data_IF_209371223552
#
_entry.id   IF_209371223552
#
_cell.length_a   1.000
_cell.length_b   1.000
_cell.length_c   1.000
_cell.angle_alpha   90.00
_cell.angle_beta   90.00
_cell.angle_gamma   90.00
#
_symmetry.space_group_name_H-M   'P 1'
#
loop_
_entity.id
_entity.type
_entity.pdbx_description
1 polymer ?
#
# COMPACT_ATOMS: atom_id res chain seq x y z
N UNK A 1 -65.92 2.11 5.93
CA UNK A 1 -67.10 1.21 5.34
C UNK A 1 -66.46 0.37 4.21
N UNK A 2 -67.23 -0.39 3.78
CA UNK A 2 -66.87 -1.92 2.94
C UNK A 2 -66.70 -1.81 1.90
N UNK A 3 -66.84 -2.96 1.32
CA UNK A 3 -66.59 -3.53 0.09
C UNK A 3 -65.85 -3.30 -1.30
N UNK A 4 -65.44 -4.24 -2.24
CA UNK A 4 -65.94 -5.84 -2.17
C UNK A 4 -64.57 -6.39 -3.14
N UNK A 5 -64.64 -7.61 -3.31
CA UNK A 5 -64.48 -8.52 -4.07
C UNK A 5 -64.52 -9.13 -5.20
N UNK A 6 -63.93 -9.36 -6.22
CA UNK A 6 -64.66 -10.38 -7.74
C UNK A 6 -63.33 -11.74 -7.86
N UNK A 7 -64.22 -12.91 -7.88
CA UNK A 7 -63.85 -13.95 -7.97
C UNK A 7 -63.65 -13.69 -9.73
N UNK A 8 -62.51 -14.92 -10.21
CA UNK A 8 -62.94 -15.59 -11.16
C UNK A 8 -62.54 -17.33 -10.77
N UNK A 9 -63.25 -18.58 -10.65
CA UNK A 9 -62.61 -19.30 -11.06
C UNK A 9 -62.44 -20.21 -12.50
N UNK A 10 -61.57 -20.54 -13.45
CA UNK A 10 -61.19 -21.78 -13.99
C UNK A 10 -61.17 -22.95 -14.37
N UNK A 11 -61.91 -24.38 -13.99
CA UNK A 11 -60.78 -25.71 -13.64
C UNK A 11 -62.00 -25.96 -14.91
N UNK A 12 -60.60 -27.24 -15.55
CA UNK A 12 -61.22 -28.48 -16.34
C UNK A 12 -59.69 -28.56 -16.78
N UNK A 13 -59.34 -29.74 -16.70
CA UNK A 13 -59.55 -31.34 -16.22
C UNK A 13 -58.87 -32.07 -18.22
N UNK A 14 -58.29 -33.57 -17.67
CA UNK A 14 -58.61 -34.14 -18.93
C UNK A 14 -57.28 -34.33 -19.55
N UNK A 15 -56.27 -35.87 -19.52
CA UNK A 15 -55.68 -36.63 -20.38
C UNK A 15 -54.60 -37.41 -19.78
N UNK A 16 -54.98 -38.62 -19.05
CA UNK A 16 -54.31 -39.67 -18.78
C UNK A 16 -53.83 -40.53 -20.12
N UNK A 17 -52.70 -40.91 -20.53
CA UNK A 17 -52.36 -41.59 -21.53
C UNK A 17 -50.92 -42.25 -20.82
N UNK A 18 -51.34 -43.79 -20.23
CA UNK A 18 -50.27 -45.17 -19.90
C UNK A 18 -49.45 -45.66 -20.71
N UNK A 19 -48.74 -45.87 -21.06
CA UNK A 19 -47.85 -46.71 -21.81
C UNK A 19 -46.26 -47.30 -21.45
N UNK A 20 -46.26 -48.70 -21.27
CA UNK A 20 -45.67 -49.38 -20.94
C UNK A 20 -44.60 -49.38 -22.34
N UNK A 21 -43.30 -49.44 -22.52
CA UNK A 21 -42.77 -51.01 -22.93
C UNK A 21 -41.25 -51.23 -22.33
N UNK A 22 -40.32 -52.56 -22.44
CA UNK A 22 -38.83 -52.87 -23.01
C UNK A 22 -37.63 -51.99 -21.74
N UNK A 23 -37.92 -53.16 -20.49
CA UNK A 23 -36.34 -53.22 -20.08
C UNK A 23 -35.42 -53.89 -21.40
N UNK A 24 -34.21 -52.93 -21.30
CA UNK A 24 -33.37 -53.71 -21.46
C UNK A 24 -31.89 -52.81 -21.02
N UNK A 25 -31.39 -54.18 -20.45
CA UNK A 25 -29.78 -54.23 -19.36
C UNK A 25 -28.87 -53.96 -20.69
N UNK A 26 -28.31 -53.01 -20.02
CA UNK A 26 -26.59 -52.96 -21.07
C UNK A 26 -25.81 -52.88 -19.58
N UNK A 27 -24.86 -53.50 -20.00
CA UNK A 27 -23.88 -53.65 -18.77
C UNK A 27 -22.66 -52.91 -19.12
N UNK A 28 -22.78 -51.91 -18.37
CA UNK A 28 -21.45 -50.73 -18.81
C UNK A 28 -20.30 -51.60 -17.72
N UNK A 29 -19.30 -51.65 -18.20
CA UNK A 29 -17.99 -52.04 -18.00
C UNK A 29 -17.41 -51.09 -16.67
N UNK A 30 -17.00 -51.74 -15.70
CA UNK A 30 -16.65 -50.95 -14.32
C UNK A 30 -15.04 -50.03 -14.66
N UNK A 31 -15.86 -48.75 -14.92
CA UNK A 31 -14.40 -47.86 -15.04
C UNK A 31 -13.52 -47.96 -13.50
N UNK A 32 -12.61 -47.63 -13.32
CA UNK A 32 -11.45 -47.77 -12.55
C UNK A 32 -11.62 -46.26 -11.62
N UNK A 33 -11.99 -46.57 -9.71
CA UNK A 33 -11.96 -45.59 -8.98
C UNK A 33 -10.45 -44.65 -9.12
N UNK A 34 -10.87 -43.59 -9.36
CA UNK A 34 -10.15 -42.66 -9.21
C UNK A 34 -9.48 -42.71 -7.50
N UNK A 35 -8.20 -42.85 -7.24
CA UNK A 35 -7.14 -42.37 -6.21
C UNK A 35 -7.62 -41.29 -5.83
N UNK A 36 -8.30 -40.72 -4.29
CA UNK A 36 -8.31 -39.23 -3.82
C UNK A 36 -6.65 -39.03 -3.66
N UNK A 37 -6.30 -38.35 -4.13
CA UNK A 37 -4.80 -37.77 -3.88
C UNK A 37 -5.60 -37.00 -2.69
N UNK A 38 -4.63 -37.14 -1.64
CA UNK A 38 -4.69 -36.33 -0.63
C UNK A 38 -4.38 -34.96 -0.89
N UNK A 39 -4.75 -33.96 -0.20
CA UNK A 39 -4.43 -32.40 -0.19
C UNK A 39 -2.81 -32.34 0.32
N UNK A 40 -2.25 -32.38 0.01
CA UNK A 40 -0.63 -31.23 -0.01
C UNK A 40 -0.68 -30.21 0.67
N UNK A 41 -0.91 -30.48 1.79
CA UNK A 41 -0.82 -28.90 2.64
C UNK A 41 0.20 -28.22 2.00
N UNK A 42 0.70 -27.39 1.48
CA UNK A 42 1.93 -26.13 1.15
C UNK A 42 1.70 -25.52 1.95
N UNK A 43 2.83 -25.72 3.28
CA UNK A 43 3.07 -24.63 4.12
C UNK A 43 4.30 -24.44 3.86
N UNK A 44 4.55 -23.56 2.80
CA UNK A 44 5.22 -22.31 1.78
C UNK A 44 5.01 -21.47 2.92
N UNK A 45 6.06 -21.41 3.59
CA UNK A 45 5.81 -20.02 4.77
C UNK A 45 7.77 -19.65 3.83
N UNK A 46 6.93 -19.06 3.32
CA UNK A 46 8.28 -18.06 2.03
C UNK A 46 8.61 -17.35 3.20
N UNK A 47 9.62 -17.23 3.37
CA UNK A 47 10.50 -16.07 3.86
C UNK A 47 10.21 -14.99 3.75
N UNK A 48 9.57 -13.76 4.08
CA UNK A 48 9.89 -12.88 3.81
C UNK A 48 11.31 -12.24 4.15
N UNK A 49 11.78 -11.54 3.06
CA UNK A 49 12.97 -10.63 3.34
C UNK A 49 12.89 -9.58 4.50
N UNK A 50 14.41 -9.43 5.01
CA UNK A 50 14.31 -8.42 6.09
C UNK A 50 13.10 -7.48 5.70
N UNK A 51 12.31 -7.32 6.80
CA UNK A 51 11.44 -5.63 6.76
C UNK A 51 12.20 -4.67 6.80
N UNK A 52 12.40 -3.70 6.06
CA UNK A 52 13.39 -2.28 5.81
C UNK A 52 12.59 -1.56 5.23
N UNK A 53 12.27 -0.31 6.47
CA UNK A 53 11.77 0.81 5.76
C UNK A 53 12.81 1.45 5.32
N UNK A 54 12.89 2.51 4.00
CA UNK A 54 13.99 2.84 3.06
C UNK A 54 14.91 4.13 4.03
N UNK A 55 13.55 4.70 4.58
CA UNK A 55 14.37 5.98 5.11
C UNK A 55 14.08 6.02 6.75
N UNK A 56 13.49 5.02 7.27
CA UNK A 56 13.60 5.31 8.91
C UNK A 56 12.65 3.98 9.68
N UNK A 57 12.05 4.45 10.17
CA UNK A 57 11.09 3.19 11.19
C UNK A 57 9.54 3.45 10.70
N UNK A 58 8.59 2.26 11.44
CA UNK A 58 7.77 2.55 11.34
C UNK A 58 6.89 1.29 11.83
N UNK A 59 5.15 0.67 11.28
CA UNK A 59 4.87 -0.34 11.45
C UNK A 59 3.46 -0.21 10.00
N UNK A 60 3.48 -1.76 9.75
CA UNK A 60 2.28 -1.85 9.14
C UNK A 60 1.41 -2.58 10.08
N UNK A 61 -0.18 -2.29 10.46
CA UNK A 61 -0.89 -2.64 11.16
C UNK A 61 -1.74 -3.43 10.66
N UNK A 62 -2.16 -4.35 11.98
CA UNK A 62 -3.17 -5.27 11.81
C UNK A 62 -3.32 -6.44 13.08
N UNK A 63 -3.75 -7.42 13.13
CA UNK A 63 -3.75 -8.34 14.18
C UNK A 63 -2.49 -8.92 14.81
N UNK A 64 -1.44 -8.65 14.16
CA UNK A 64 -0.40 -8.96 14.72
C UNK A 64 -0.05 -7.81 13.53
N UNK A 65 0.93 -6.34 14.06
CA UNK A 65 1.71 -5.64 13.54
C UNK A 65 3.28 -6.05 13.40
N UNK A 66 3.70 -5.88 11.92
CA UNK A 66 5.05 -5.81 11.01
C UNK A 66 5.74 -4.80 11.43
N UNK A 67 6.82 -4.79 12.51
CA UNK A 67 7.44 -3.09 12.83
C UNK A 67 9.14 -3.37 12.35
N UNK A 68 9.90 -1.86 12.59
CA UNK A 68 11.32 -2.09 12.21
C UNK A 68 11.38 -0.65 13.00
N UNK A 69 12.21 -0.58 13.76
CA UNK A 69 12.28 0.46 15.25
C UNK A 69 11.27 1.02 15.63
N UNK A 70 10.28 0.68 16.14
CA UNK A 70 9.14 1.30 16.61
C UNK A 70 8.23 0.21 16.88
N UNK A 71 7.53 0.41 17.77
CA UNK A 71 6.73 -0.09 19.05
C UNK A 71 5.23 0.51 19.11
N UNK A 72 3.88 -0.14 17.79
CA UNK A 72 2.39 0.38 18.20
C UNK A 72 2.32 0.11 18.95
N UNK A 73 1.12 0.78 19.72
CA UNK A 73 0.33 0.51 20.78
C UNK A 73 -0.87 1.64 20.67
N UNK A 74 -2.17 0.67 21.20
CA UNK A 74 -3.63 1.39 21.53
C UNK A 74 -3.22 2.43 23.06
N UNK A 75 -4.27 3.57 23.01
CA UNK A 75 -4.00 4.93 23.25
C UNK A 75 -4.45 4.29 25.21
N UNK A 76 -4.78 5.01 25.83
CA UNK A 76 -5.76 4.66 27.59
C UNK A 76 -6.26 3.90 27.80
N UNK A 77 -7.20 3.28 26.92
CA UNK A 77 -7.84 1.94 26.95
C UNK A 77 -7.53 1.19 26.03
N UNK A 78 -6.70 0.04 25.79
CA UNK A 78 -6.45 -0.99 24.85
C UNK A 78 -7.20 -2.06 24.74
N UNK A 79 -8.17 -2.34 25.44
CA UNK A 79 -9.73 -2.92 24.95
C UNK A 79 -10.57 -2.65 23.76
N UNK A 80 -10.25 -1.69 24.01
CA UNK A 80 -11.21 -1.17 22.75
C UNK A 80 -10.59 -1.12 21.18
N UNK A 81 -9.46 -1.33 21.05
CA UNK A 81 -8.72 -1.15 19.77
C UNK A 81 -9.45 -1.99 18.97
N UNK A 82 -9.76 -1.62 17.77
CA UNK A 82 -10.26 -2.69 16.57
C UNK A 82 -9.35 -2.92 15.95
N UNK A 83 -9.02 -4.26 15.72
CA UNK A 83 -8.30 -4.70 14.48
C UNK A 83 -8.73 -5.76 13.26
N UNK A 84 -8.07 -5.43 12.07
CA UNK A 84 -8.91 -6.34 10.60
C UNK A 84 -8.36 -6.12 9.77
N UNK A 85 -9.44 -6.25 8.61
CA UNK A 85 -8.80 -6.29 7.02
C UNK A 85 -9.54 -5.63 6.51
N UNK A 86 -9.54 -4.27 5.79
CA UNK A 86 -10.88 -3.56 4.97
C UNK A 86 -10.22 -3.93 3.32
N UNK A 87 -10.82 -3.69 2.67
CA UNK A 87 -10.11 -3.29 0.98
C UNK A 87 -8.78 -4.04 0.83
N UNK A 88 -9.08 -5.22 1.42
CA UNK A 88 -7.72 -5.91 1.20
C UNK A 88 -6.33 -5.36 1.83
N UNK A 89 -6.52 -4.44 2.67
CA UNK A 89 -5.61 -3.81 3.65
C UNK A 89 -5.78 -4.02 5.25
N UNK A 90 -4.69 -5.02 6.31
CA UNK A 90 -4.77 -5.02 7.22
C UNK A 90 -5.00 -3.74 8.26
N UNK A 91 -5.23 -3.27 9.45
CA UNK A 91 -5.50 -2.39 10.01
C UNK A 91 -5.76 -2.55 11.46
N UNK A 92 -5.43 -0.98 12.22
CA UNK A 92 -5.75 -1.16 13.63
C UNK A 92 -6.83 0.42 13.55
N UNK A 93 -7.59 -0.12 14.56
CA UNK A 93 -8.88 1.42 13.96
C UNK A 93 -8.53 1.60 15.60
N UNK A 94 -9.02 3.20 16.38
CA UNK A 94 -9.77 3.21 17.59
C UNK A 94 -11.27 3.20 17.46
N UNK A 95 -11.30 3.72 19.02
CA UNK A 95 -13.04 3.28 19.22
C UNK A 95 -13.22 4.55 21.01
N UNK A 96 -13.36 5.35 19.70
CA UNK A 96 -14.09 6.68 21.00
C UNK A 96 -14.90 6.02 22.38
N UNK A 97 -16.32 5.71 21.62
CA UNK A 97 -16.90 4.71 22.63
C UNK A 97 -16.36 3.57 23.55
N UNK A 98 -15.47 2.90 23.60
CA UNK A 98 -14.38 1.93 24.30
C UNK A 98 -13.20 2.91 25.25
N UNK A 99 -12.97 4.05 24.73
CA UNK A 99 -11.95 5.23 25.47
C UNK A 99 -10.77 4.97 24.53
N UNK A 100 -10.30 4.14 23.40
CA UNK A 100 -9.59 4.36 22.79
C UNK A 100 -9.45 5.36 21.84
N UNK A 101 -9.09 6.33 22.28
CA UNK A 101 -9.02 8.06 21.50
C UNK A 101 -8.06 8.16 20.43
N UNK A 102 -7.05 7.78 20.42
CA UNK A 102 -5.58 7.59 19.97
C UNK A 102 -5.02 6.32 19.54
N UNK A 103 -3.78 6.15 18.39
CA UNK A 103 -2.90 5.09 18.39
C UNK A 103 -1.44 5.79 18.51
N UNK A 104 -0.98 5.29 19.57
CA UNK A 104 0.75 5.33 19.97
C UNK A 104 1.39 4.97 19.22
N UNK A 105 2.79 5.39 19.38
CA UNK A 105 4.06 4.98 18.18
C UNK A 105 5.17 5.36 19.03
N UNK A 106 5.96 4.68 19.54
CA UNK A 106 7.34 4.58 19.80
C UNK A 106 8.15 4.31 19.41
N UNK A 107 9.49 5.58 19.52
CA UNK A 107 9.99 4.75 18.34
C UNK A 107 11.56 4.41 18.83
N UNK A 108 11.95 3.44 18.32
CA UNK A 108 13.64 2.63 19.12
C UNK A 108 14.22 3.73 19.32
N UNK A 109 15.32 3.88 20.75
CA UNK A 109 16.01 4.92 21.15
C UNK A 109 17.43 5.01 20.19
N UNK A 110 17.96 4.02 19.32
CA UNK A 110 18.79 3.36 19.06
C UNK A 110 18.57 4.00 17.23
N UNK A 111 16.97 4.11 16.93
CA UNK A 111 17.25 5.39 15.66
C UNK A 111 17.22 6.73 16.07
N UNK A 112 16.36 6.99 17.07
CA UNK A 112 16.41 8.51 17.25
C UNK A 112 17.69 8.94 17.76
N UNK A 113 18.65 8.56 18.46
CA UNK A 113 20.56 8.99 18.72
C UNK A 113 20.69 8.62 17.30
N UNK A 114 20.28 8.11 16.19
CA UNK A 114 20.90 8.47 14.92
C UNK A 114 20.47 9.26 13.85
N UNK A 115 19.17 9.99 14.61
CA UNK A 115 18.95 11.41 13.27
C UNK A 115 19.79 12.72 13.34
N UNK A 116 20.22 12.37 12.56
CA UNK A 116 20.79 13.76 11.94
C UNK A 116 20.31 15.29 11.66
N UNK A 117 19.29 14.87 11.86
CA UNK A 117 17.99 16.21 11.92
C UNK A 117 17.02 16.00 13.21
N UNK A 118 16.45 16.96 13.40
CA UNK A 118 15.63 16.86 14.00
C UNK A 118 14.37 17.43 13.27
N UNK A 119 14.05 17.78 12.23
CA UNK A 119 13.04 17.56 10.94
C UNK A 119 12.92 16.29 10.55
N UNK A 120 11.67 15.78 10.51
CA UNK A 120 11.62 14.69 10.48
C UNK A 120 10.13 14.71 9.32
N UNK A 121 9.38 13.73 9.01
CA UNK A 121 8.32 13.51 7.70
C UNK A 121 7.61 12.11 8.48
N UNK A 122 6.61 12.31 9.17
CA UNK A 122 5.34 10.83 9.37
C UNK A 122 4.56 10.74 8.12
N UNK A 123 4.49 9.61 7.37
CA UNK A 123 3.80 9.59 6.50
C UNK A 123 2.69 8.26 6.87
N UNK A 124 1.63 8.63 7.04
CA UNK A 124 0.16 7.76 7.97
C UNK A 124 -0.36 7.46 6.77
N UNK A 125 -1.06 6.10 6.63
CA UNK A 125 -1.92 5.45 5.79
C UNK A 125 -3.13 5.06 6.19
N UNK A 126 -3.99 5.62 5.96
CA UNK A 126 -5.90 5.86 7.17
C UNK A 126 -6.42 5.73 5.91
N UNK A 127 -7.85 4.75 6.45
CA UNK A 127 -8.88 5.55 5.49
C UNK A 127 -9.71 6.55 5.63
N UNK A 128 -9.83 6.73 4.68
CA UNK A 128 -10.61 8.49 4.68
C UNK A 128 -12.04 8.18 4.61
N UNK A 129 -12.49 8.04 5.82
CA UNK A 129 -14.06 8.00 6.24
C UNK A 129 -14.18 8.85 7.29
N UNK A 130 -15.46 9.44 6.93
CA UNK A 130 -16.02 10.60 7.80
C UNK A 130 -15.82 12.11 7.63
N UNK A 131 -15.93 12.50 8.34
CA UNK A 131 -15.28 14.45 8.83
C UNK A 131 -14.85 14.79 9.67
N UNK A 132 -13.91 15.79 9.45
CA UNK A 132 -12.88 16.17 10.36
C UNK A 132 -11.37 16.32 9.73
N UNK A 133 -10.52 15.56 10.85
CA UNK A 133 -9.45 15.71 10.24
C UNK A 133 -8.88 14.30 11.03
N UNK A 134 -7.27 14.29 9.97
CA UNK A 134 -6.68 13.10 11.08
C UNK A 134 -5.22 13.85 11.59
N UNK A 135 -5.44 13.72 13.22
CA UNK A 135 -4.42 14.59 13.76
C UNK A 135 -3.20 13.64 14.23
N UNK A 136 -2.28 14.68 14.70
CA UNK A 136 -0.59 13.74 15.00
C UNK A 136 -0.60 14.96 16.05
N UNK A 137 -0.29 14.64 17.34
CA UNK A 137 1.10 15.04 18.19
C UNK A 137 2.04 14.06 18.55
N UNK A 138 3.25 15.16 18.82
CA UNK A 138 4.24 14.33 18.94
C UNK A 138 5.68 15.23 20.01
N UNK A 139 6.24 14.01 20.28
CA UNK A 139 7.22 14.68 21.78
C UNK A 139 8.31 15.32 20.81
N UNK A 140 8.57 17.15 21.11
CA UNK A 140 8.86 17.96 20.38
C UNK A 140 9.81 18.69 21.41
N UNK A 141 11.17 19.02 21.48
CA UNK A 141 12.10 19.44 22.00
C UNK A 141 11.96 20.37 23.20
N UNK A 142 11.02 21.32 22.83
CA UNK A 142 10.31 22.38 24.38
C UNK A 142 9.01 22.04 25.00
N UNK A 143 8.09 21.23 23.66
CA UNK A 143 7.00 21.04 24.04
C UNK A 143 6.57 19.53 23.73
N UNK A 144 6.49 18.37 25.20
CA UNK A 144 6.01 17.20 24.78
C UNK A 144 4.84 16.27 24.36
N UNK A 145 3.68 17.47 23.84
CA UNK A 145 2.53 17.04 23.22
C UNK A 145 2.44 18.52 22.28
N UNK A 146 3.42 18.46 21.37
CA UNK A 146 3.14 19.16 19.97
C UNK A 146 2.24 18.79 19.40
N UNK A 147 1.51 19.64 18.70
CA UNK A 147 0.64 19.31 17.85
C UNK A 147 1.33 19.82 16.14
N UNK A 148 0.78 19.09 15.51
CA UNK A 148 1.19 18.73 13.76
C UNK A 148 -0.04 19.42 12.92
N UNK A 149 0.22 20.15 11.66
CA UNK A 149 -0.68 20.87 10.65
C UNK A 149 -2.30 18.77 10.39
N UNK A 150 -2.76 19.71 10.91
CA UNK A 150 -4.08 18.31 10.63
C UNK A 150 -3.83 18.00 8.83
N UNK A 151 -4.65 17.17 8.89
CA UNK A 151 -4.85 16.36 6.92
C UNK A 151 -6.73 16.47 7.19
N UNK A 152 -7.24 16.70 6.66
CA UNK A 152 -8.53 16.91 6.56
C UNK A 152 -8.99 15.40 5.88
N UNK A 153 -9.91 14.68 6.47
CA UNK A 153 -10.63 13.72 5.91
C UNK A 153 -11.91 14.41 5.34
N UNK A 154 -11.94 13.68 4.07
CA UNK A 154 -13.03 13.88 2.58
C UNK A 154 -13.90 12.91 2.95
N UNK A 155 -14.08 11.91 3.57
CA UNK A 155 -14.72 11.04 3.28
C UNK A 155 -15.09 9.97 2.06
N UNK A 156 -14.06 9.69 1.53
CA UNK A 156 -13.87 9.73 0.12
C UNK A 156 -13.83 8.13 0.08
N UNK A 157 -14.23 7.53 1.71
CA UNK A 157 -13.56 5.60 1.64
C UNK A 157 -13.17 4.77 1.27
N UNK A 158 -11.46 5.69 0.83
CA UNK A 158 -10.47 4.94 0.33
C UNK A 158 -9.47 4.94 0.88
N UNK A 159 -8.10 4.26 0.83
CA UNK A 159 -6.94 4.08 1.51
C UNK A 159 -5.75 5.40 1.05
N UNK A 160 -5.87 6.28 2.38
CA UNK A 160 -5.03 7.66 1.68
C UNK A 160 -3.79 7.39 2.15
N UNK A 161 -2.70 8.50 2.13
CA UNK A 161 -1.49 8.86 2.87
C UNK A 161 -1.91 10.25 3.53
N UNK A 162 -1.88 10.42 4.58
CA UNK A 162 -1.42 11.38 5.22
C UNK A 162 -0.27 11.72 5.29
N UNK A 163 0.34 13.29 5.13
CA UNK A 163 1.79 13.64 5.66
C UNK A 163 1.98 14.77 6.86
N UNK A 164 2.65 14.54 7.47
CA UNK A 164 2.93 15.06 8.38
C UNK A 164 4.58 15.85 8.26
N UNK A 165 4.44 17.11 8.33
CA UNK A 165 5.74 17.86 8.56
C UNK A 165 6.05 17.94 9.96
N UNK A 166 6.89 17.32 10.71
CA UNK A 166 7.49 17.89 11.96
C UNK A 166 9.39 18.14 12.22
N UNK A 167 9.17 19.65 12.89
CA UNK A 167 10.19 20.11 13.46
C UNK A 167 10.20 19.93 14.77
N UNK A 168 12.43 20.33 15.28
CA UNK A 168 12.55 20.15 16.32
C UNK A 168 12.09 18.93 17.52
N UNK A 169 12.10 17.55 17.05
CA UNK A 169 11.65 16.49 17.44
C UNK A 169 12.97 16.31 18.83
N UNK A 170 11.99 15.56 19.87
CA UNK A 170 13.02 15.05 21.26
C UNK A 170 12.85 13.65 20.58
N UNK A 171 11.61 13.30 20.69
CA UNK A 171 11.16 11.40 20.86
C UNK A 171 11.91 11.08 21.79
N UNK A 172 11.61 11.53 23.07
CA UNK A 172 12.24 10.97 24.26
C UNK A 172 11.08 10.50 25.42
N UNK A 173 10.22 9.66 25.11
CA UNK A 173 8.97 9.10 25.51
C UNK A 173 8.26 10.26 26.67
N UNK A 174 8.48 11.38 26.32
CA UNK A 174 7.52 12.16 26.87
C UNK A 174 6.09 12.98 26.73
N UNK A 175 5.69 12.04 25.81
CA UNK A 175 4.49 11.97 25.03
C UNK A 175 3.04 11.12 25.98
N UNK A 176 3.54 10.64 27.22
CA UNK A 176 3.19 9.77 28.12
C UNK A 176 3.71 8.29 27.76
N UNK A 177 4.62 8.24 27.47
CA UNK A 177 5.77 6.88 27.30
C UNK A 177 6.00 6.83 25.56
N UNK A 178 4.92 7.07 24.55
CA UNK A 178 5.06 7.28 23.43
C UNK A 178 5.92 8.37 22.96
N UNK A 179 6.06 8.46 21.49
CA UNK A 179 6.61 9.71 20.79
C UNK A 179 5.75 10.38 20.39
N UNK A 180 4.97 9.86 19.54
CA UNK A 180 3.66 10.07 18.63
C UNK A 180 2.69 9.65 18.72
N UNK A 181 1.39 10.11 18.90
CA UNK A 181 -0.26 9.95 19.09
C UNK A 181 -0.85 10.61 17.50
N UNK A 182 -1.62 9.08 17.30
CA UNK A 182 -2.62 9.68 16.01
C UNK A 182 -3.88 9.61 16.16
N UNK A 183 -4.55 10.48 16.10
CA UNK A 183 -6.50 10.52 16.47
C UNK A 183 -6.92 10.84 15.34
N UNK A 184 -8.47 10.61 15.51
CA UNK A 184 -9.08 11.47 14.32
C UNK A 184 -9.72 12.97 15.20
N UNK A 185 -10.24 13.49 14.69
CA UNK A 185 -10.86 14.75 15.39
C UNK A 185 -11.72 15.53 14.66
N UNK A 186 -12.60 16.50 15.37
CA UNK A 186 -13.64 16.94 14.32
C UNK A 186 -14.21 18.23 15.36
N UNK A 187 -15.18 18.80 14.58
CA UNK A 187 -15.99 19.98 15.24
C UNK A 187 -16.33 19.34 16.82
N UNK A 188 -17.30 18.57 16.71
CA UNK A 188 -17.83 17.98 18.28
C UNK A 188 -16.59 16.89 18.85
N UNK A 189 -15.07 16.82 19.10
CA UNK A 189 -14.37 15.85 19.31
C UNK A 189 -13.76 14.79 18.70
N UNK A 190 -13.11 14.08 19.34
CA UNK A 190 -12.69 13.19 18.91
C UNK A 190 -13.51 11.96 18.30
N UNK A 191 -13.05 11.37 17.12
CA UNK A 191 -13.89 11.01 16.15
C UNK A 191 -12.86 9.68 15.70
N UNK A 192 -13.47 8.23 15.95
CA UNK A 192 -13.01 7.02 14.90
C UNK A 192 -11.73 7.12 14.05
N UNK A 193 -10.58 7.00 13.81
CA UNK A 193 -9.75 6.79 12.84
C UNK A 193 -9.37 5.12 12.58
N UNK A 194 -8.91 4.95 11.62
CA UNK A 194 -8.87 3.82 10.81
C UNK A 194 -7.67 3.35 10.55
N UNK A 195 -6.23 3.11 10.90
CA UNK A 195 -4.57 3.20 10.35
C UNK A 195 -4.29 2.12 9.95
N UNK A 196 -3.42 1.52 8.41
CA UNK A 196 -3.01 0.62 8.10
C UNK A 196 -1.29 0.49 7.93
N UNK A 197 -1.00 1.80 7.98
CA UNK A 197 0.53 1.12 7.64
C UNK A 197 1.05 3.20 8.26
N UNK A 198 2.03 3.21 9.35
CA UNK A 198 2.68 4.20 9.73
C UNK A 198 4.63 4.24 9.07
N UNK A 199 5.17 5.44 8.59
CA UNK A 199 6.51 5.35 8.40
C UNK A 199 7.13 6.82 8.81
N UNK A 200 8.00 6.41 9.76
CA UNK A 200 8.61 7.92 10.21
C UNK A 200 10.30 8.14 9.61
N UNK A 201 10.62 9.04 9.37
CA UNK A 201 11.86 8.90 8.38
C UNK A 201 12.32 10.70 8.78
N UNK A 202 13.89 10.93 8.64
CA UNK A 202 14.35 12.20 8.41
C UNK A 202 13.61 12.72 7.14
N UNK A 203 13.36 14.07 7.00
CA UNK A 203 12.35 14.73 6.32
C UNK A 203 12.97 14.07 4.95
N UNK A 204 11.87 13.45 3.71
CA UNK A 204 11.71 12.64 3.08
C UNK A 204 11.35 13.39 1.92
N UNK A 205 12.47 13.62 0.67
CA UNK A 205 11.91 14.04 -0.48
C UNK A 205 10.95 12.44 -1.12
N UNK A 206 9.71 12.99 -1.36
CA UNK A 206 8.62 12.51 -1.79
C UNK A 206 7.95 13.30 -3.40
N UNK A 207 6.83 12.38 -3.39
CA UNK A 207 5.94 13.05 -4.75
C UNK A 207 4.10 12.16 -4.61
N UNK A 208 3.35 12.38 -4.27
CA UNK A 208 1.77 11.79 -4.22
C UNK A 208 1.51 11.88 -5.85
N UNK A 209 1.52 11.24 -6.67
CA UNK A 209 1.01 10.70 -8.51
C UNK A 209 -0.21 10.67 -8.26
N UNK A 210 -0.83 11.47 -9.43
CA UNK A 210 -2.16 11.85 -9.94
C UNK A 210 -2.19 12.80 -11.17
N UNK A 211 -3.65 13.36 -11.21
CA UNK A 211 -3.45 14.18 -12.75
C UNK A 211 -2.65 15.32 -11.89
N UNK A 212 -2.56 15.31 -11.49
CA UNK A 212 -1.11 16.49 -10.48
C UNK A 212 -1.15 15.91 -8.97
N UNK A 213 0.20 15.91 -9.74
CA UNK A 213 1.39 15.79 -8.79
C UNK A 213 1.42 16.44 -7.70
N UNK A 214 1.21 16.36 -6.36
CA UNK A 214 1.55 17.05 -5.24
C UNK A 214 3.22 16.44 -4.59
N UNK A 215 3.92 17.28 -4.89
CA UNK A 215 5.84 17.26 -4.45
C UNK A 215 6.12 17.71 -3.78
N UNK A 216 7.00 17.30 -2.89
CA UNK A 216 7.55 17.64 -1.73
C UNK A 216 9.69 17.29 -2.07
N UNK A 217 9.94 18.15 -2.49
CA UNK A 217 11.22 17.61 -2.91
C UNK A 217 11.49 16.87 -3.84
N UNK A 218 10.52 16.28 -4.56
CA UNK A 218 10.67 15.32 -5.86
C UNK A 218 9.66 16.17 -7.02
N UNK A 219 10.32 16.59 -7.93
CA UNK A 219 9.47 16.88 -9.08
C UNK A 219 8.97 15.50 -10.05
N UNK A 220 7.84 14.99 -9.94
CA UNK A 220 7.77 14.35 -11.40
C UNK A 220 7.70 14.54 -12.61
N UNK A 221 7.69 13.89 -13.50
CA UNK A 221 7.66 14.36 -15.21
C UNK A 221 7.78 12.95 -15.70
N UNK A 222 6.73 13.30 -16.89
CA UNK A 222 6.47 12.21 -18.36
C UNK A 222 7.79 12.25 -18.67
N UNK A 223 7.84 10.57 -19.30
CA UNK A 223 9.00 10.60 -20.14
C UNK A 223 8.78 11.53 -21.79
N UNK A 224 9.54 11.18 -22.34
CA UNK A 224 9.84 11.42 -23.71
C UNK A 224 8.41 12.47 -24.54
N UNK A 225 7.60 11.53 -24.05
CA UNK A 225 5.93 11.95 -24.71
C UNK A 225 5.08 12.05 -23.21
N UNK A 226 4.69 13.56 -23.15
CA UNK A 226 3.39 13.67 -21.89
C UNK A 226 2.02 13.47 -22.07
N UNK A 227 1.71 13.47 -23.74
CA UNK A 227 0.48 13.15 -23.91
C UNK A 227 0.07 11.75 -23.93
N UNK A 228 1.27 10.38 -24.14
CA UNK A 228 0.92 9.56 -23.37
C UNK A 228 0.78 8.91 -22.28
N UNK A 229 1.13 10.18 -21.02
CA UNK A 229 1.04 9.59 -19.58
C UNK A 229 -0.53 8.98 -19.06
N UNK A 230 -0.82 8.05 -18.55
CA UNK A 230 -2.13 7.69 -18.22
C UNK A 230 -1.86 7.83 -16.71
N UNK A 231 -3.06 8.83 -16.35
CA UNK A 231 -3.16 9.22 -14.86
C UNK A 231 -4.92 8.85 -14.49
N UNK A 232 -4.74 8.73 -13.33
CA UNK A 232 -5.96 8.48 -12.77
C UNK A 232 -6.00 7.99 -11.26
N UNK A 233 -7.22 7.37 -10.78
CA UNK A 233 -7.09 7.31 -9.34
C UNK A 233 -7.38 5.58 -9.14
N UNK A 234 -6.52 5.04 -8.09
CA UNK A 234 -6.61 3.08 -8.08
C UNK A 234 -7.63 2.91 -6.54
N UNK A 235 -8.27 3.05 -6.26
CA UNK A 235 -8.07 2.74 -4.40
C UNK A 235 -7.67 3.81 -3.58
N UNK A 236 -8.08 5.06 -3.89
CA UNK A 236 -8.23 6.12 -2.84
C UNK A 236 -6.55 7.04 -3.81
N UNK A 237 -5.84 6.13 -4.44
CA UNK A 237 -4.43 6.93 -4.70
C UNK A 237 -4.58 7.39 -6.08
N UNK A 238 -3.91 8.57 -6.20
CA UNK A 238 -3.64 8.88 -7.50
C UNK A 238 -2.76 8.19 -7.92
N UNK A 239 -2.31 7.94 -9.61
CA UNK A 239 -1.22 6.82 -10.35
C UNK A 239 -1.07 7.69 -11.69
N UNK A 240 0.17 7.39 -11.70
CA UNK A 240 0.82 7.32 -13.79
C UNK A 240 1.26 6.00 -14.27
N UNK A 241 0.65 5.92 -15.36
CA UNK A 241 0.68 4.31 -15.95
C UNK A 241 1.45 4.70 -17.11
N UNK A 242 2.63 4.17 -17.46
CA UNK A 242 3.30 4.13 -18.87
C UNK A 242 2.24 3.79 -20.19
N UNK A 243 2.24 4.17 -21.12
CA UNK A 243 1.25 3.61 -22.33
C UNK A 243 1.91 3.45 -23.19
N UNK A 244 2.57 2.10 -23.54
CA UNK A 244 3.41 1.08 -24.46
C UNK A 244 2.70 1.59 -25.66
N UNK A 245 1.58 1.06 -25.87
CA UNK A 245 0.57 1.27 -27.01
C UNK A 245 0.40 2.27 -27.40
N UNK A 246 0.96 4.22 -27.21
CA UNK A 246 0.63 5.31 -27.71
C UNK A 246 1.62 5.05 -28.82
N UNK A 247 1.45 6.09 -29.98
CA UNK A 247 2.01 5.62 -31.02
C UNK A 247 3.34 7.09 -30.97
N UNK A 248 4.53 6.31 -31.52
CA UNK A 248 6.04 6.53 -31.10
C UNK A 248 6.00 7.98 -30.92
N UNK A 249 7.17 8.43 -30.12
CA UNK A 249 7.62 8.11 -29.36
C UNK A 249 6.69 7.27 -27.99
N UNK A 250 6.46 6.79 -27.51
CA UNK A 250 5.60 5.77 -26.70
C UNK A 250 6.10 6.65 -25.03
N UNK A 251 5.41 6.59 -24.04
CA UNK A 251 5.69 7.26 -22.60
C UNK A 251 5.81 5.57 -21.85
N UNK A 252 7.20 5.16 -22.30
CA UNK A 252 7.68 4.20 -21.49
C UNK A 252 8.46 4.32 -20.22
N UNK A 253 8.58 5.56 -19.60
CA UNK A 253 9.34 5.43 -18.00
C UNK A 253 8.59 6.84 -18.09
N UNK A 254 8.62 7.03 -16.38
CA UNK A 254 8.76 8.44 -15.72
C UNK A 254 9.94 8.76 -15.28
N UNK A 255 10.20 10.08 -14.64
CA UNK A 255 11.00 10.73 -14.32
C UNK A 255 11.22 11.60 -13.14
N UNK A 256 11.54 10.88 -11.92
CA UNK A 256 11.35 11.88 -10.72
C UNK A 256 12.88 12.03 -10.16
N UNK A 257 12.51 13.74 -10.34
CA UNK A 257 13.91 14.34 -9.86
C UNK A 257 13.70 14.45 -8.36
N UNK A 258 14.81 14.19 -7.55
CA UNK A 258 14.67 14.92 -6.45
C UNK A 258 15.56 16.19 -6.67
N UNK A 259 15.14 17.02 -5.67
CA UNK A 259 15.60 18.84 -5.54
C UNK A 259 16.97 18.49 -5.32
N UNK A 260 18.02 19.46 -6.29
CA UNK A 260 19.27 19.18 -5.38
C UNK A 260 19.92 20.12 -3.91
N UNK A 261 18.55 20.64 -3.65
CA UNK A 261 18.41 21.03 -2.20
C UNK A 261 18.62 20.14 -1.16
N UNK A 262 17.80 18.93 -1.46
CA UNK A 262 17.56 17.88 -0.92
C UNK A 262 19.06 16.94 -0.82
N UNK A 263 19.13 16.50 -2.25
CA UNK A 263 20.15 15.42 -2.64
C UNK A 263 20.89 15.64 -3.71
N UNK A 264 22.00 16.52 -3.81
CA UNK A 264 23.10 16.43 -4.71
C UNK A 264 24.61 15.95 -4.53
N UNK A 265 25.32 14.91 -5.44
CA UNK A 265 26.26 13.92 -5.43
C UNK A 265 26.34 13.30 -4.31
N UNK A 266 25.17 12.77 -4.14
CA UNK A 266 24.96 12.03 -2.85
C UNK A 266 25.69 10.45 -3.04
N UNK A 267 26.89 10.55 -2.27
CA UNK A 267 28.02 9.41 -1.87
C UNK A 267 27.06 8.63 -1.09
N UNK A 268 26.21 8.65 -0.30
CA UNK A 268 25.65 7.60 1.01
C UNK A 268 24.71 6.69 0.10
N UNK A 269 24.07 5.42 0.43
CA UNK A 269 23.14 4.71 0.14
C UNK A 269 21.87 5.50 -0.04
N UNK A 270 21.74 5.63 -1.20
CA UNK A 270 20.09 6.22 -1.17
C UNK A 270 19.33 4.88 -0.97
N UNK A 271 17.84 5.11 -0.89
CA UNK A 271 16.58 4.29 -0.48
C UNK A 271 15.39 4.83 -1.40
N UNK A 272 14.93 3.66 -2.04
CA UNK A 272 13.38 4.42 -2.83
C UNK A 272 12.71 3.72 -2.30
N UNK A 273 11.02 3.84 -1.83
CA UNK A 273 10.32 3.59 -2.23
C UNK A 273 9.27 3.96 -2.73
N UNK A 274 8.28 3.03 -3.39
CA UNK A 274 7.41 3.06 -4.42
C UNK A 274 5.92 2.24 -4.13
N UNK A 275 5.31 2.83 -4.05
CA UNK A 275 3.58 2.58 -3.98
C UNK A 275 3.24 2.29 -4.91
N UNK A 276 3.02 0.57 -5.49
CA UNK A 276 2.75 0.15 -7.15
C UNK A 276 1.62 -0.31 -6.74
N UNK A 277 0.90 -0.67 -7.82
CA UNK A 277 -0.09 -1.19 -8.53
C UNK A 277 0.13 -2.43 -9.14
N UNK A 278 0.31 -3.96 -8.06
CA UNK A 278 0.81 -4.66 -8.89
C UNK A 278 -0.48 -5.37 -9.65
N UNK A 279 -0.40 -5.83 -10.97
CA UNK A 279 -1.25 -6.16 -11.90
C UNK A 279 -0.46 -6.66 -13.69
N UNK A 280 -0.97 -7.94 -13.98
CA UNK A 280 -1.01 -8.32 -14.67
C UNK A 280 0.85 -8.80 -14.93
N UNK A 281 2.02 -9.44 -15.92
CA UNK A 281 2.89 -10.26 -15.52
C UNK A 281 4.29 -9.58 -15.92
N UNK A 282 4.45 -8.04 -15.59
CA UNK A 282 5.42 -7.39 -15.15
C UNK A 282 7.13 -7.30 -14.39
N UNK A 283 7.19 -5.95 -14.38
CA UNK A 283 8.44 -6.07 -13.52
C UNK A 283 8.69 -4.64 -13.42
N UNK A 284 9.24 -4.00 -12.13
CA UNK A 284 9.49 -2.78 -11.64
C UNK A 284 10.91 -2.44 -11.96
N UNK A 285 11.39 -1.55 -13.21
CA UNK A 285 12.78 -1.26 -13.06
C UNK A 285 13.23 0.40 -12.22
N UNK A 286 14.03 -0.02 -11.93
CA UNK A 286 14.75 1.31 -11.25
C UNK A 286 15.74 2.01 -11.87
N UNK A 287 16.14 3.11 -12.34
CA UNK A 287 17.36 3.77 -12.59
C UNK A 287 17.57 4.92 -11.97
N UNK A 288 18.91 5.71 -11.94
CA UNK A 288 19.22 6.50 -11.34
C UNK A 288 20.61 6.77 -11.56
N UNK A 289 21.13 8.58 -11.03
CA UNK A 289 22.53 8.87 -11.69
C UNK A 289 23.27 8.46 -10.49
N UNK A 290 24.42 8.18 -10.75
CA UNK A 290 25.29 7.70 -9.81
C UNK A 290 26.70 8.52 -9.77
N UNK A 291 27.67 8.76 -9.09
CA UNK A 291 28.21 10.44 -8.66
C UNK A 291 29.68 9.19 -9.81
N UNK A 292 29.92 8.05 -10.23
CA UNK A 292 30.95 7.19 -10.47
C UNK A 292 31.79 7.81 -11.57
N UNK A 293 32.85 7.29 -11.98
CA UNK A 293 33.77 7.75 -12.57
C UNK A 293 34.04 7.42 -14.28
N UNK A 294 32.97 6.79 -14.68
CA UNK A 294 32.90 5.92 -15.70
C UNK A 294 31.03 6.38 -16.95
N UNK A 295 31.55 6.44 -17.82
CA UNK A 295 29.65 7.04 -18.33
C UNK A 295 29.24 4.95 -18.52
N UNK A 296 29.95 4.24 -18.56
CA UNK A 296 29.13 3.02 -18.22
C UNK A 296 28.42 2.23 -16.89
N UNK A 297 28.96 3.59 -15.91
CA UNK A 297 28.75 3.29 -14.62
C UNK A 297 27.45 4.37 -14.25
N UNK A 298 27.50 5.52 -14.82
CA UNK A 298 26.43 6.75 -14.47
C UNK A 298 25.44 6.18 -15.82
N UNK A 299 25.22 6.18 -16.85
CA UNK A 299 24.15 5.75 -17.31
C UNK A 299 23.74 5.15 -18.50
N UNK A 300 22.44 4.35 -17.90
CA UNK A 300 21.86 3.30 -19.40
C UNK A 300 20.79 4.07 -19.43
N UNK A 301 21.34 5.35 -20.63
CA UNK A 301 20.57 5.99 -20.80
C UNK A 301 19.81 7.85 -20.19
N UNK A 302 20.43 8.46 -19.96
CA UNK A 302 20.04 9.58 -19.47
C UNK A 302 19.29 9.84 -17.79
N UNK A 303 20.19 10.93 -17.08
CA UNK A 303 19.67 10.53 -15.91
C UNK A 303 18.18 10.71 -15.39
N UNK A 304 17.45 9.80 -14.67
CA UNK A 304 16.46 10.12 -14.73
C UNK A 304 16.26 8.83 -13.71
N UNK A 305 14.85 8.93 -13.01
CA UNK A 305 14.44 7.86 -11.99
C UNK A 305 13.46 7.36 -12.84
N UNK A 306 13.62 6.18 -14.09
CA UNK A 306 12.75 5.02 -14.82
C UNK A 306 12.16 4.51 -14.14
N UNK A 307 11.05 4.32 -13.92
CA UNK A 307 9.90 3.32 -13.91
C UNK A 307 9.48 2.75 -15.00
N UNK A 308 10.08 1.61 -14.95
CA UNK A 308 9.77 0.37 -16.77
C UNK A 308 9.31 -0.63 -16.59
N UNK A 309 7.75 -1.26 -17.21
CA UNK A 309 7.19 -2.48 -16.81
C UNK A 309 7.60 -2.90 -17.87
N UNK A 310 8.26 -4.72 -17.39
CA UNK A 310 8.57 -5.84 -18.66
C UNK A 310 8.11 -6.60 -18.91
N UNK A 311 7.10 -7.19 -19.40
CA UNK A 311 5.85 -8.31 -20.19
C UNK A 311 7.44 -9.28 -20.62
N UNK A 312 7.22 -10.25 -20.90
CA UNK A 312 8.10 -11.67 -21.28
C UNK A 312 7.43 -12.58 -22.58
N UNK A 313 7.44 -12.40 -23.53
CA UNK A 313 7.66 -12.92 -24.93
C UNK A 313 8.45 -12.01 -25.94
N UNK A 314 9.18 -12.40 -26.77
CA UNK A 314 9.81 -13.40 -27.24
C UNK A 314 9.71 -13.53 -28.74
N UNK A 315 10.51 -14.34 -29.08
CA UNK A 315 12.08 -15.13 -29.07
C UNK A 315 13.07 -15.14 -29.88
N UNK A 316 14.36 -14.80 -29.46
CA UNK A 316 15.86 -15.67 -29.83
C UNK A 316 16.18 -16.33 -29.04
N UNK A 317 17.23 -17.06 -29.80
CA UNK A 317 17.90 -18.32 -28.25
C UNK A 317 19.12 -17.92 -28.16
N UNK A 318 19.71 -17.98 -26.80
CA UNK A 318 20.95 -18.93 -27.10
C UNK A 318 21.15 -19.26 -25.28
N UNK A 319 21.98 -20.41 -25.46
CA UNK A 319 21.92 -20.98 -23.73
C UNK A 319 22.08 -20.63 -22.24
N UNK A 320 22.65 -21.03 -21.13
CA UNK A 320 21.37 -22.14 -20.41
C UNK A 320 22.00 -21.08 -19.18
N UNK A 321 20.81 -22.11 -18.16
CA UNK A 321 19.79 -23.10 -18.12
C UNK A 321 18.65 -23.26 -16.60
N UNK A 322 18.00 -23.57 -16.39
CA UNK A 322 17.36 -24.13 -15.14
C UNK A 322 17.48 -23.66 -14.45
N UNK A 323 16.08 -22.83 -14.11
CA UNK A 323 14.80 -23.65 -13.51
C UNK A 323 13.96 -22.51 -13.53
N UNK A 324 12.30 -23.25 -13.54
CA UNK A 324 10.79 -22.32 -13.95
C UNK A 324 10.46 -23.66 -12.76
N UNK A 325 8.82 -22.98 -12.34
CA UNK A 325 8.13 -21.97 -11.97
C UNK A 325 7.52 -21.94 -10.43
N UNK A 326 7.82 -21.19 -9.49
CA UNK A 326 6.74 -21.27 -8.51
C UNK A 326 6.06 -19.66 -8.36
N UNK A 327 4.31 -19.26 -7.69
CA UNK A 327 3.60 -18.07 -7.78
C UNK A 327 4.46 -17.62 -6.30
N UNK A 328 3.56 -16.01 -6.64
CA UNK A 328 2.72 -15.36 -5.82
C UNK A 328 3.89 -14.72 -4.73
N UNK A 329 2.68 -13.23 -4.17
CA UNK A 329 3.05 -12.54 -2.84
C UNK A 329 4.19 -11.48 -2.96
N UNK A 330 3.79 -10.52 -2.33
CA UNK A 330 4.31 -8.86 -2.73
C UNK A 330 5.94 -9.22 -2.50
N UNK A 331 6.28 -8.38 -3.18
CA UNK A 331 8.25 -7.97 -2.96
C UNK A 331 8.24 -6.49 -2.91
N UNK A 332 9.00 -6.41 -1.97
CA UNK A 332 9.90 -5.33 -1.63
C UNK A 332 10.85 -5.11 -2.71
N UNK A 333 11.37 -4.28 -3.33
CA UNK A 333 12.55 -4.16 -4.08
C UNK A 333 13.95 -3.27 -3.40
N UNK A 334 14.31 -4.12 -2.63
CA UNK A 334 15.89 -3.70 -2.18
C UNK A 334 17.33 -3.33 -3.01
N UNK A 335 17.24 -2.35 -2.92
CA UNK A 335 18.68 -2.53 -4.35
C UNK A 335 19.83 -1.88 -3.21
N UNK A 336 20.66 -3.00 -2.75
CA UNK A 336 21.81 -2.93 -2.51
C UNK A 336 23.07 -2.56 -3.12
N UNK A 337 23.84 -1.16 -3.30
CA UNK A 337 25.23 -0.90 -4.01
C UNK A 337 26.70 -1.36 -3.43
N UNK A 338 27.41 -2.46 -3.75
CA UNK A 338 28.77 -2.41 -3.57
C UNK A 338 29.64 -1.50 -4.19
#
# INVERSE_FOLDING_TARGET
MPVGALVRRGSLLGGVLLSLLATTLMSVPAAATPEASAPVTSDASASAGPVIYPSGVGADLGPTPTTLGMSPSAGPDPAGLQTGSTQGRPYWQTNHAAGTDYLAFDLDDDYVDQLTTKDVTVAVTYLDSGSGALSLHYDATDDPETAATDVPLTNSGQWRTGVFLLSDVAFGDRLHDPDISVSGTSAEGVVDVTVSKIRVGSAGASVELGPTPVAHNIAARAGDRAEGLVTGEQSGRGYWQTNRAAPSPATLYFYMNVADTYAYDTRNTVLVSVDYFDAGNGGLGLQYDSPGPTFFGCLRSSGMIGACGRDRYGPHQAAAGWLRPLCRRSRHLVLTAD
#
